data_IF_966931681331
#
_entry.id   IF_966931681331
#
_cell.length_a   1.000
_cell.length_b   1.000
_cell.length_c   1.000
_cell.angle_alpha   90.00
_cell.angle_beta   90.00
_cell.angle_gamma   90.00
#
_symmetry.space_group_name_H-M   'P 1'
#
loop_
_entity.id
_entity.type
_entity.pdbx_description
1 polymer ?
#
# COMPACT_ATOMS: atom_id res chain seq x y z
N UNK A 1 -15.81 13.00 -49.77
CA UNK A 1 -14.33 12.92 -49.84
C UNK A 1 -13.88 14.00 -48.67
N UNK A 2 -14.00 14.96 -49.11
CA UNK A 2 -13.13 15.77 -47.55
C UNK A 2 -13.68 16.05 -46.37
N UNK A 3 -14.68 16.07 -45.95
CA UNK A 3 -15.88 15.74 -44.79
C UNK A 3 -15.21 14.50 -43.95
N UNK A 4 -15.57 13.37 -44.60
CA UNK A 4 -14.35 12.17 -44.15
C UNK A 4 -13.52 12.40 -43.61
N UNK A 5 -12.14 12.70 -44.38
CA UNK A 5 -10.79 12.79 -44.25
C UNK A 5 -10.49 14.13 -43.17
N UNK A 6 -11.39 15.00 -43.26
CA UNK A 6 -11.11 15.90 -41.44
C UNK A 6 -11.93 15.35 -40.40
N UNK A 7 -13.07 14.13 -40.57
CA UNK A 7 -13.36 13.43 -39.53
C UNK A 7 -11.84 12.84 -38.59
N UNK A 8 -11.57 11.59 -40.04
CA UNK A 8 -10.51 10.75 -39.65
C UNK A 8 -9.28 11.57 -38.99
N UNK A 9 -8.89 13.10 -39.39
CA UNK A 9 -7.47 13.61 -38.62
C UNK A 9 -8.21 14.21 -37.61
N UNK A 10 -8.58 14.64 -37.15
CA UNK A 10 -9.57 14.98 -35.81
C UNK A 10 -9.76 13.87 -34.32
N UNK A 11 -10.92 12.40 -35.32
CA UNK A 11 -10.12 11.65 -34.36
C UNK A 11 -8.85 10.81 -34.03
N UNK A 12 -7.82 11.57 -34.97
CA UNK A 12 -6.69 10.81 -34.16
C UNK A 12 -5.77 12.21 -33.39
N UNK A 13 -5.88 13.31 -33.76
CA UNK A 13 -5.44 14.14 -32.62
C UNK A 13 -6.48 14.04 -31.51
N UNK A 14 -7.56 13.99 -31.33
CA UNK A 14 -8.10 13.60 -29.80
C UNK A 14 -7.71 12.18 -29.00
N UNK A 15 -7.17 10.80 -29.70
CA UNK A 15 -6.83 9.79 -29.27
C UNK A 15 -5.39 10.21 -28.81
N UNK A 16 -4.28 11.48 -29.73
CA UNK A 16 -3.49 11.68 -29.53
C UNK A 16 -3.20 12.27 -27.94
N UNK A 17 -3.88 13.39 -28.22
CA UNK A 17 -3.92 14.49 -26.32
C UNK A 17 -4.50 13.91 -25.61
N UNK A 18 -5.33 12.37 -25.61
CA UNK A 18 -5.95 11.65 -24.24
C UNK A 18 -4.33 11.19 -23.76
N UNK A 19 -3.91 10.25 -25.20
CA UNK A 19 -2.59 9.62 -24.92
C UNK A 19 -1.35 10.39 -24.01
N UNK A 20 -1.36 11.75 -24.88
CA UNK A 20 -0.25 12.35 -24.06
C UNK A 20 -0.70 12.90 -22.90
N UNK A 21 -2.03 13.36 -22.46
CA UNK A 21 -2.37 13.29 -20.81
C UNK A 21 -2.04 12.50 -20.18
N UNK A 22 -2.53 11.10 -20.58
CA UNK A 22 -2.05 9.88 -19.81
C UNK A 22 -0.49 9.84 -19.47
N UNK A 23 0.48 9.86 -20.34
CA UNK A 23 1.90 9.80 -19.78
C UNK A 23 2.24 10.63 -19.38
N UNK A 24 1.94 12.06 -19.12
CA UNK A 24 2.12 13.08 -18.77
C UNK A 24 1.32 12.61 -16.97
N UNK A 25 0.06 11.93 -16.75
CA UNK A 25 -0.30 11.82 -15.33
C UNK A 25 0.84 10.48 -14.85
N UNK A 26 1.39 9.72 -15.87
CA UNK A 26 2.11 8.36 -15.63
C UNK A 26 3.64 9.42 -15.19
N UNK A 27 3.86 9.89 -15.42
CA UNK A 27 5.20 10.91 -15.17
C UNK A 27 5.06 11.76 -14.15
N UNK A 28 4.37 12.26 -13.79
CA UNK A 28 4.36 12.82 -12.35
C UNK A 28 3.71 12.20 -11.27
N UNK A 29 2.83 10.94 -11.38
CA UNK A 29 2.65 10.03 -10.73
C UNK A 29 4.22 9.24 -9.86
N UNK A 30 4.89 9.18 -11.16
CA UNK A 30 6.21 8.66 -10.77
C UNK A 30 7.35 9.60 -10.41
N UNK A 31 7.30 10.65 -10.44
CA UNK A 31 8.24 11.99 -10.31
C UNK A 31 7.66 12.09 -8.64
N UNK A 32 6.50 11.99 -8.18
CA UNK A 32 5.97 12.09 -6.64
C UNK A 32 6.49 10.92 -5.51
N UNK A 33 6.37 9.28 -6.71
CA UNK A 33 6.93 8.23 -5.79
C UNK A 33 8.34 8.40 -5.90
N UNK A 34 9.06 9.00 -6.94
CA UNK A 34 10.55 8.71 -6.60
C UNK A 34 10.94 9.60 -5.46
N UNK A 35 10.10 10.82 -5.43
CA UNK A 35 10.72 12.11 -4.40
C UNK A 35 9.99 11.75 -3.11
N UNK A 36 9.37 10.86 -2.76
CA UNK A 36 8.92 10.20 -1.58
C UNK A 36 9.67 9.02 -1.57
N UNK A 37 10.17 8.73 -2.33
CA UNK A 37 11.27 7.28 -1.97
C UNK A 37 12.61 7.71 -1.72
N UNK A 38 13.11 9.14 -1.96
CA UNK A 38 14.45 9.87 -1.51
C UNK A 38 14.01 10.66 -0.15
N UNK A 39 12.50 11.10 0.22
CA UNK A 39 12.70 11.95 1.55
C UNK A 39 12.30 10.55 2.43
N UNK A 40 12.09 9.11 2.00
CA UNK A 40 12.46 7.77 3.41
C UNK A 40 13.67 7.64 3.47
N UNK A 41 14.62 7.70 1.87
CA UNK A 41 15.92 7.50 2.05
C UNK A 41 16.98 8.51 2.75
N UNK A 42 16.54 9.71 3.07
CA UNK A 42 17.24 10.73 3.51
C UNK A 42 16.86 10.84 5.28
N UNK A 43 15.37 10.00 5.78
CA UNK A 43 14.83 9.70 6.96
C UNK A 43 15.63 8.22 7.56
N UNK A 44 16.03 7.51 6.76
CA UNK A 44 16.79 6.11 7.24
C UNK A 44 18.16 6.64 7.48
N UNK A 45 18.90 7.46 6.57
CA UNK A 45 20.29 7.70 7.04
C UNK A 45 20.64 8.64 7.90
N UNK A 46 19.44 9.25 8.99
CA UNK A 46 19.51 10.02 10.04
C UNK A 46 19.23 9.66 11.25
N UNK A 47 18.82 8.11 10.85
CA UNK A 47 18.36 6.97 12.42
C UNK A 47 19.49 6.33 12.45
N UNK A 48 20.85 6.75 12.90
CA UNK A 48 22.07 6.23 13.47
C UNK A 48 22.18 7.10 14.66
N UNK A 49 21.93 6.36 15.87
CA UNK A 49 22.14 7.09 16.68
C UNK A 49 20.89 7.33 17.80
N UNK A 50 20.31 6.13 18.23
CA UNK A 50 19.79 6.47 19.58
C UNK A 50 19.35 4.80 20.00
N UNK A 51 19.37 3.48 21.19
CA UNK A 51 19.30 2.68 21.77
C UNK A 51 17.75 2.66 21.66
N UNK A 52 17.51 2.15 20.83
CA UNK A 52 16.09 1.69 20.45
C UNK A 52 15.57 0.19 20.90
N UNK A 53 14.74 0.02 21.58
CA UNK A 53 13.86 -1.27 22.40
C UNK A 53 14.17 -2.33 21.16
N UNK A 54 14.34 -3.55 21.47
CA UNK A 54 14.22 -4.43 19.97
C UNK A 54 13.14 -4.83 18.98
N UNK A 55 12.01 -4.57 19.65
CA UNK A 55 10.41 -4.43 19.66
C UNK A 55 10.58 -3.27 18.22
N UNK A 56 11.55 -1.83 18.38
CA UNK A 56 10.95 -1.03 17.80
C UNK A 56 11.91 -1.27 16.27
N UNK A 57 13.48 -1.76 16.70
CA UNK A 57 13.77 -2.33 15.42
C UNK A 57 13.45 -3.38 14.47
N UNK A 58 12.42 -4.31 15.05
CA UNK A 58 11.92 -5.34 14.63
C UNK A 58 10.29 -4.45 13.44
N UNK A 59 10.06 -3.32 14.08
CA UNK A 59 8.83 -2.96 13.70
C UNK A 59 9.41 -1.91 12.26
N UNK A 60 10.21 -1.33 12.45
CA UNK A 60 11.13 -0.82 11.38
C UNK A 60 11.66 -1.49 10.26
N UNK A 61 12.21 -2.55 10.73
CA UNK A 61 12.97 -3.77 9.35
C UNK A 61 11.79 -4.21 8.67
N UNK A 62 10.00 -4.58 9.36
CA UNK A 62 8.85 -5.04 8.64
C UNK A 62 8.42 -4.16 7.79
N UNK A 63 8.54 -2.69 8.34
CA UNK A 63 8.12 -1.73 7.53
C UNK A 63 9.00 -1.51 6.35
N UNK A 64 10.67 -1.45 6.49
CA UNK A 64 11.52 -1.31 5.55
C UNK A 64 11.24 -2.40 4.25
N UNK A 65 10.69 -3.59 4.89
CA UNK A 65 10.25 -4.67 3.42
C UNK A 65 9.63 -4.60 2.86
N UNK A 66 8.60 -4.54 3.53
CA UNK A 66 7.10 -4.24 3.08
C UNK A 66 7.30 -3.14 1.86
N UNK A 67 7.65 -2.01 2.16
CA UNK A 67 8.18 -1.03 1.11
C UNK A 67 8.98 -1.33 -0.10
N UNK A 68 9.65 -2.47 -0.20
CA UNK A 68 10.54 -2.85 -1.69
C UNK A 68 9.37 -3.49 -2.53
N UNK A 69 7.88 -3.73 -1.86
CA UNK A 69 7.13 -4.13 -2.87
C UNK A 69 6.25 -3.40 -3.52
N UNK A 70 6.45 -2.07 -3.08
CA UNK A 70 5.27 -0.95 -3.35
C UNK A 70 5.60 -0.94 -5.59
N UNK A 71 4.47 -1.23 -6.04
CA UNK A 71 4.31 -1.01 -7.37
C UNK A 71 4.10 -2.75 -8.08
N UNK A 72 4.73 -3.53 -6.89
CA UNK A 72 4.48 -4.85 -7.48
C UNK A 72 2.85 -5.39 -7.76
N UNK A 73 2.34 -6.23 -8.56
CA UNK A 73 0.88 -6.66 -9.25
C UNK A 73 -0.14 -6.81 -7.86
N UNK A 74 -1.04 -6.57 -7.82
CA UNK A 74 -2.16 -7.19 -7.29
C UNK A 74 -2.76 -8.13 -7.89
N UNK A 75 -2.91 -9.70 -6.72
CA UNK A 75 -3.88 -10.30 -7.81
C UNK A 75 -4.81 -11.41 -6.12
N UNK A 76 -6.10 -10.85 -6.93
CA UNK A 76 -7.13 -11.63 -5.84
C UNK A 76 -6.92 -12.83 -5.12
N UNK A 77 -6.52 -13.53 -3.95
CA UNK A 77 -6.66 -14.44 -3.62
C UNK A 77 -4.97 -14.94 -3.75
N UNK A 78 -4.08 -13.95 -4.17
CA UNK A 78 -2.28 -13.94 -4.24
C UNK A 78 -2.16 -13.86 -3.26
N UNK A 79 -0.32 -14.17 -2.38
CA UNK A 79 0.11 -13.86 -1.62
C UNK A 79 1.73 -14.03 -1.72
N UNK A 80 1.98 -13.64 -3.00
CA UNK A 80 3.33 -13.78 -3.85
C UNK A 80 3.72 -12.32 -3.74
N UNK A 81 4.53 -11.30 -2.64
CA UNK A 81 5.03 -10.36 -2.60
C UNK A 81 5.49 -9.54 -4.05
N UNK A 82 5.85 -10.49 -5.06
CA UNK A 82 6.63 -10.27 -6.55
C UNK A 82 5.14 -10.36 -7.39
N UNK A 83 5.16 -11.29 -8.19
CA UNK A 83 4.07 -11.79 -8.55
C UNK A 83 2.42 -11.63 -8.49
N UNK A 84 2.39 -11.22 -7.56
CA UNK A 84 0.92 -10.77 -7.03
C UNK A 84 0.35 -11.00 -6.04
N UNK A 85 -0.39 -10.17 -5.01
CA UNK A 85 -1.13 -10.55 -3.95
C UNK A 85 -2.24 -9.45 -3.67
N UNK A 86 -3.02 -10.06 -3.04
CA UNK A 86 -4.19 -9.41 -2.05
C UNK A 86 -3.83 -8.30 -0.82
N UNK A 87 -4.78 -7.75 -0.60
CA UNK A 87 -4.38 -6.87 0.66
C UNK A 87 -4.11 -8.13 2.09
N UNK A 88 -4.71 -8.46 2.38
CA UNK A 88 -4.58 -9.70 3.67
C UNK A 88 -3.60 -10.80 3.12
N UNK A 89 -3.68 -11.03 1.75
CA UNK A 89 -1.97 -11.91 1.48
C UNK A 89 -0.46 -10.86 1.60
N UNK A 90 -0.72 -9.90 1.35
CA UNK A 90 0.52 -8.61 1.52
C UNK A 90 0.90 -8.98 2.75
N UNK A 91 0.24 -8.78 3.72
CA UNK A 91 0.55 -8.33 4.89
C UNK A 91 0.82 -9.54 5.40
N UNK A 92 0.10 -10.79 5.30
CA UNK A 92 0.46 -12.18 5.38
C UNK A 92 1.82 -12.33 5.45
N UNK A 93 2.40 -12.26 4.04
CA UNK A 93 3.92 -12.71 4.06
C UNK A 93 4.79 -11.82 4.45
N UNK A 94 4.68 -10.34 4.32
CA UNK A 94 5.18 -9.69 4.91
C UNK A 94 5.62 -10.27 6.47
N UNK A 95 4.51 -10.60 6.82
CA UNK A 95 4.93 -10.81 8.68
C UNK A 95 5.74 -12.16 8.74
N UNK A 96 5.09 -13.02 8.36
CA UNK A 96 5.98 -14.46 7.71
C UNK A 96 7.22 -14.36 7.82
N UNK A 97 7.76 -13.48 6.78
CA UNK A 97 9.20 -13.27 6.63
C UNK A 97 10.08 -12.80 7.83
N UNK A 98 9.31 -12.35 9.01
CA UNK A 98 9.50 -12.17 10.44
C UNK A 98 9.55 -13.19 11.52
N UNK A 99 8.46 -14.32 10.88
CA UNK A 99 8.42 -15.25 11.83
C UNK A 99 7.31 -15.50 12.64
N UNK A 100 6.45 -13.98 12.01
CA UNK A 100 5.20 -13.65 12.46
C UNK A 100 3.95 -14.37 11.79
N UNK A 101 3.32 -15.37 12.22
CA UNK A 101 1.96 -16.22 11.83
C UNK A 101 0.49 -15.36 11.82
N UNK A 102 0.31 -15.02 10.93
CA UNK A 102 -1.51 -14.36 11.13
C UNK A 102 -1.98 -14.86 10.18
N UNK A 103 -3.44 -14.98 10.41
CA UNK A 103 -4.30 -15.40 9.64
C UNK A 103 -4.47 -15.24 7.86
N UNK A 104 -5.03 -15.97 6.88
CA UNK A 104 -5.23 -15.38 5.58
C UNK A 104 -5.85 -14.80 5.18
N UNK A 105 -6.66 -14.12 5.82
CA UNK A 105 -8.04 -13.15 5.39
C UNK A 105 -8.27 -11.67 6.47
N UNK A 106 -8.29 -11.05 5.75
CA UNK A 106 -8.44 -9.80 6.27
C UNK A 106 -9.60 -9.91 7.27
N UNK A 107 -10.28 -10.36 7.34
CA UNK A 107 -11.75 -10.38 8.93
C UNK A 107 -11.13 -11.07 9.80
N UNK A 108 -10.22 -12.42 9.45
CA UNK A 108 -9.59 -12.89 10.54
C UNK A 108 -8.64 -12.28 11.03
N UNK A 109 -7.94 -11.54 10.25
CA UNK A 109 -6.68 -10.62 10.75
C UNK A 109 -7.35 -9.71 11.45
N UNK A 110 -8.35 -9.17 11.42
CA UNK A 110 -9.14 -8.01 12.48
C UNK A 110 -9.37 -8.64 14.05
N UNK A 111 -9.30 -9.92 14.06
CA UNK A 111 -9.67 -11.04 15.04
C UNK A 111 -9.00 -11.14 15.81
N UNK A 112 -7.82 -11.45 15.15
CA UNK A 112 -6.43 -11.85 15.71
C UNK A 112 -5.41 -10.27 16.24
N UNK A 113 -4.41 -11.31 17.23
CA UNK A 113 -3.42 -10.12 17.68
C UNK A 113 -4.05 -9.02 18.65
N UNK A 114 -3.52 -8.16 19.11
CA UNK A 114 -3.70 -7.44 20.04
C UNK A 114 -4.32 -5.74 19.41
N UNK A 115 -5.28 -5.77 19.96
CA UNK A 115 -6.36 -4.84 19.39
C UNK A 115 -5.19 -3.36 20.04
N UNK A 116 -5.58 -2.51 19.20
CA UNK A 116 -4.74 -1.56 19.23
C UNK A 116 -5.41 0.05 19.07
N UNK A 117 -5.57 1.10 19.95
CA UNK A 117 -6.37 2.31 19.49
C UNK A 117 -5.78 2.72 18.49
N UNK A 118 -6.77 3.48 17.17
CA UNK A 118 -6.30 4.32 16.43
C UNK A 118 -5.56 5.64 16.81
N UNK A 119 -5.58 6.42 17.82
CA UNK A 119 -4.42 7.27 18.47
C UNK A 119 -2.83 6.96 18.80
N UNK A 120 -2.98 5.17 19.15
CA UNK A 120 -1.46 4.41 19.61
C UNK A 120 -1.55 3.88 18.45
N UNK A 121 -1.57 4.39 17.75
CA UNK A 121 -0.74 3.06 16.21
C UNK A 121 0.65 3.19 16.32
N UNK A 122 1.24 2.01 15.98
CA UNK A 122 2.86 2.06 15.55
C UNK A 122 3.32 1.73 14.28
N UNK A 123 4.32 1.91 13.58
CA UNK A 123 4.57 1.55 12.47
C UNK A 123 4.74 -0.21 12.50
N UNK A 124 4.56 -1.44 11.38
CA UNK A 124 4.13 -2.28 11.52
C UNK A 124 2.64 -3.08 12.44
N UNK A 125 2.02 -2.06 12.97
CA UNK A 125 0.14 -2.03 13.08
C UNK A 125 -0.68 -2.62 11.42
N UNK A 126 -1.25 -3.38 11.98
CA UNK A 126 -2.44 -3.52 10.97
C UNK A 126 -3.54 -2.46 10.95
N UNK A 127 -4.01 -1.86 9.82
CA UNK A 127 -5.45 -1.35 9.86
C UNK A 127 -6.31 -1.85 8.97
N UNK A 128 -7.82 -1.41 9.74
CA UNK A 128 -8.70 -2.73 8.93
C UNK A 128 -10.05 -1.94 8.47
N UNK A 129 -10.47 -1.61 7.44
CA UNK A 129 -11.48 -0.95 6.82
C UNK A 129 -12.57 -1.78 6.24
N UNK A 130 -13.71 -1.33 6.64
CA UNK A 130 -14.99 -1.53 6.52
C UNK A 130 -15.06 -2.46 5.02
N UNK A 131 -15.83 -3.52 4.38
CA UNK A 131 -16.24 -3.60 3.31
C UNK A 131 -17.48 -2.92 2.33
N UNK A 132 -17.64 -3.20 1.71
CA UNK A 132 -19.04 -2.62 0.55
C UNK A 132 -19.91 -3.33 1.18
N UNK A 133 -21.15 -2.28 1.85
CA UNK A 133 -22.04 -2.74 2.67
C UNK A 133 -21.88 -3.55 3.81
N UNK A 134 -22.88 -4.47 4.66
CA UNK A 134 -22.63 -5.21 5.70
C UNK A 134 -21.61 -6.15 5.96
N UNK A 135 -20.77 -6.66 4.96
CA UNK A 135 -19.68 -7.46 4.93
C UNK A 135 -18.97 -7.62 5.74
N UNK A 136 -19.10 -6.86 6.74
CA UNK A 136 -17.55 -6.64 7.84
C UNK A 136 -16.69 -6.12 7.46
N UNK A 137 -15.36 -6.50 7.49
CA UNK A 137 -13.81 -6.35 7.25
C UNK A 137 -13.56 -6.35 5.78
N UNK A 138 -13.62 -5.68 4.93
CA UNK A 138 -13.14 -5.75 3.32
C UNK A 138 -11.92 -5.38 2.88
N UNK A 139 -10.90 -4.71 4.10
CA UNK A 139 -9.24 -4.14 3.64
C UNK A 139 -8.26 -4.15 4.54
N UNK A 140 -7.53 -4.71 4.41
CA UNK A 140 -5.73 -4.64 5.44
C UNK A 140 -5.18 -3.93 4.92
N UNK A 141 -4.47 -2.55 5.60
CA UNK A 141 -3.11 -2.01 5.36
C UNK A 141 -2.23 -2.09 6.33
N UNK A 142 -1.23 -2.09 6.28
CA UNK A 142 -0.09 -1.87 7.52
C UNK A 142 0.39 -0.38 7.30
N UNK A 143 0.31 0.34 8.37
CA UNK A 143 0.71 1.60 9.16
C UNK A 143 2.33 1.39 9.26
N UNK A 144 2.72 2.64 8.20
CA UNK A 144 4.33 2.73 8.22
C UNK A 144 5.09 4.13 8.88
N UNK A 145 3.89 4.93 9.77
CA UNK A 145 4.05 6.23 9.92
C UNK A 145 3.73 7.49 9.41
N UNK A 146 3.94 8.59 10.02
CA UNK A 146 3.54 9.73 8.93
C UNK A 146 2.17 9.66 8.85
N UNK A 147 1.10 8.99 9.17
CA UNK A 147 0.04 9.25 8.63
C UNK A 147 -0.26 8.39 7.05
N UNK A 148 0.56 7.71 6.97
CA UNK A 148 1.02 6.84 6.06
C UNK A 148 0.69 5.51 6.29
N UNK A 149 -0.14 4.57 4.82
CA UNK A 149 -0.36 3.24 5.13
C UNK A 149 0.36 2.64 3.87
N UNK A 150 1.12 1.20 3.63
CA UNK A 150 1.30 0.45 2.65
C UNK A 150 0.28 -0.29 1.98
N UNK A 151 -0.20 -1.13 0.80
CA UNK A 151 -1.09 -1.94 1.23
C UNK A 151 -1.14 -2.53 -0.85
N UNK A 152 -1.82 -3.30 -0.77
CA UNK A 152 -1.89 -4.44 -2.00
C UNK A 152 -3.51 -3.62 -2.08
N UNK A 153 -3.94 -2.46 -3.08
CA UNK A 153 -4.53 -1.79 -2.98
C UNK A 153 -6.17 -2.62 -4.37
N UNK A 154 -5.47 -2.78 -5.73
CA UNK A 154 -6.58 -3.49 -6.58
C UNK A 154 -5.43 -3.48 -7.85
N UNK A 155 -6.34 -4.81 -8.76
CA UNK A 155 -5.59 -4.75 -9.72
C UNK A 155 -4.92 -3.63 -10.82
N UNK A 156 -5.44 -2.14 -11.03
CA UNK A 156 -5.16 -1.49 -11.71
C UNK A 156 -3.61 -0.92 -11.33
N UNK A 157 -3.47 -0.56 -9.84
CA UNK A 157 -2.24 0.33 -8.95
C UNK A 157 -1.38 -1.41 -8.14
N UNK A 158 -1.65 -1.96 -8.42
CA UNK A 158 -1.12 -3.26 -7.17
C UNK A 158 -0.73 -2.56 -6.02
N UNK A 159 0.26 -2.74 -5.24
CA UNK A 159 1.03 -2.05 -4.15
C UNK A 159 1.47 -1.00 -4.11
N UNK A 160 0.84 0.18 -3.04
CA UNK A 160 1.06 1.57 -3.07
C UNK A 160 1.44 2.06 -1.86
N UNK A 161 1.95 3.21 -1.23
CA UNK A 161 1.52 4.06 -0.40
C UNK A 161 0.24 4.68 -0.30
N UNK A 162 -0.22 5.09 0.62
CA UNK A 162 -1.71 5.70 0.68
C UNK A 162 -1.67 6.51 1.97
N UNK A 163 -2.47 7.39 2.27
CA UNK A 163 -2.74 8.41 3.03
C UNK A 163 -3.59 7.50 4.17
N UNK A 164 -3.38 7.51 5.27
CA UNK A 164 -4.44 7.00 6.22
C UNK A 164 -5.37 7.26 6.16
N UNK A 165 -6.09 8.68 5.28
CA UNK A 165 -7.03 8.91 5.81
C UNK A 165 -7.96 8.86 4.40
N UNK A 166 -7.49 7.92 3.40
CA UNK A 166 -7.81 7.61 2.31
C UNK A 166 -9.21 7.03 2.09
N UNK A 167 -9.56 6.25 3.61
CA UNK A 167 -10.73 5.79 4.01
C UNK A 167 -10.40 5.99 5.20
N UNK A 168 -11.86 5.58 6.00
CA UNK A 168 -11.52 5.81 7.63
C UNK A 168 -11.64 3.75 8.02
N UNK A 169 -10.40 4.16 8.86
CA UNK A 169 -10.12 2.57 9.40
C UNK A 169 -11.13 2.56 10.52
N UNK A 170 -11.82 1.41 10.76
CA UNK A 170 -12.78 0.80 11.66
C UNK A 170 -11.74 0.05 13.00
N UNK A 171 -11.18 -0.47 12.63
CA UNK A 171 -9.70 -1.42 13.77
C UNK A 171 -8.84 -0.63 13.30
N UNK A 172 -7.83 -1.00 14.72
CA UNK A 172 -6.24 -1.81 14.48
C UNK A 172 -6.06 -2.79 14.96
N UNK A 173 -5.00 -3.62 14.82
CA UNK A 173 -4.01 -4.63 15.60
C UNK A 173 -2.92 -4.36 15.45
N UNK A 174 -1.76 -5.22 16.35
CA UNK A 174 -0.46 -5.27 16.04
C UNK A 174 -0.01 -7.12 16.54
N UNK A 175 0.18 -7.34 15.68
CA UNK A 175 1.01 -8.79 15.93
C UNK A 175 2.49 -8.81 15.98
N UNK A 176 3.32 -7.83 16.27
CA UNK A 176 4.91 -7.04 17.02
C UNK A 176 3.99 -7.30 18.46
N UNK A 177 4.95 -8.01 18.58
CA UNK A 177 5.40 -7.89 20.71
C UNK A 177 6.06 -6.79 21.21
#
# INVERSE_FOLDING_TARGET
AAAQEQADQQGTADAQAEADAAAQAAEEAQAKADAAAQEQADVASQATTTDYSSTSGTRQSIVNFALQFVGNPYVYGGTSLTNGTDCSGFTQSVMANFGISIPRTAGAQSNGGRPVSLSNIQPGDLLFYSGNGDYGIGHVTMYIGNGQVVHASNERTGIIVSSIGYRTPCAARSYID
#
